data_IF_451661701412
#
_entry.id   IF_451661701412
#
_cell.length_a   1.000
_cell.length_b   1.000
_cell.length_c   1.000
_cell.angle_alpha   90.00
_cell.angle_beta   90.00
_cell.angle_gamma   90.00
#
_symmetry.space_group_name_H-M   'P 1'
#
loop_
_entity.id
_entity.type
_entity.pdbx_description
1 polymer ?
#
# COMPACT_ATOMS: atom_id res chain seq x y z
N UNK A 1 -14.89 46.96 -17.41
CA UNK A 1 -14.42 46.38 -18.13
C UNK A 1 -14.38 44.95 -18.09
N UNK A 2 -15.56 44.13 -18.02
CA UNK A 2 -15.22 42.96 -17.56
C UNK A 2 -14.04 42.12 -18.27
N UNK A 3 -13.03 41.55 -17.40
CA UNK A 3 -11.71 40.93 -17.68
C UNK A 3 -12.28 39.28 -18.59
N UNK A 4 -12.46 39.68 -19.58
CA UNK A 4 -12.70 38.37 -20.85
C UNK A 4 -11.30 36.55 -19.87
N UNK A 5 -11.43 36.44 -18.62
CA UNK A 5 -10.61 35.39 -18.72
C UNK A 5 -11.14 34.38 -19.47
N UNK A 6 -9.96 34.14 -20.14
CA UNK A 6 -9.56 33.21 -21.05
C UNK A 6 -10.22 31.76 -20.43
N UNK A 7 -10.97 30.93 -21.12
CA UNK A 7 -11.14 29.58 -20.77
C UNK A 7 -10.09 28.61 -20.08
N UNK A 8 -8.67 28.55 -20.73
CA UNK A 8 -7.63 28.23 -20.69
C UNK A 8 -7.05 28.68 -19.35
N UNK A 9 -7.51 29.80 -19.02
CA UNK A 9 -6.90 30.74 -17.65
C UNK A 9 -7.77 30.28 -16.52
N UNK A 10 -9.47 29.97 -16.56
CA UNK A 10 -9.92 29.78 -15.97
C UNK A 10 -10.12 27.96 -15.23
N UNK A 11 -9.57 27.60 -16.55
CA UNK A 11 -8.87 25.91 -16.21
C UNK A 11 -7.67 25.86 -15.17
N UNK A 12 -6.79 26.90 -15.70
CA UNK A 12 -5.42 26.65 -15.13
C UNK A 12 -5.54 26.81 -13.38
N UNK A 13 -6.62 27.56 -13.41
CA UNK A 13 -6.95 28.41 -11.58
C UNK A 13 -7.85 27.38 -10.85
N UNK A 14 -8.87 26.80 -11.74
CA UNK A 14 -9.46 25.29 -11.18
C UNK A 14 -8.62 24.38 -10.82
N UNK A 15 -7.77 24.45 -11.75
CA UNK A 15 -6.52 23.21 -11.54
C UNK A 15 -6.15 23.41 -10.13
N UNK A 16 -5.06 24.21 -10.16
CA UNK A 16 -4.13 24.97 -8.78
C UNK A 16 -5.26 24.84 -7.55
N UNK A 17 -6.57 25.51 -8.23
CA UNK A 17 -7.47 25.38 -6.29
C UNK A 17 -7.43 23.79 -5.58
N UNK A 18 -7.56 23.12 -6.79
CA UNK A 18 -7.61 21.65 -6.49
C UNK A 18 -6.23 20.79 -6.05
N UNK A 19 -5.62 21.79 -6.41
CA UNK A 19 -4.41 20.80 -6.17
C UNK A 19 -3.67 21.35 -4.46
N UNK A 20 -3.98 22.63 -4.64
CA UNK A 20 -4.24 23.16 -2.98
C UNK A 20 -4.94 22.43 -2.62
N UNK A 21 -6.23 22.33 -2.51
CA UNK A 21 -6.91 21.46 -1.53
C UNK A 21 -6.50 20.19 -1.13
N UNK A 22 -6.34 19.98 -2.68
CA UNK A 22 -5.62 18.04 -1.95
C UNK A 22 -4.36 18.26 -0.86
N UNK A 23 -3.20 19.45 -0.84
CA UNK A 23 -2.29 19.97 -0.03
C UNK A 23 -3.07 19.81 0.90
N UNK A 24 -3.84 21.17 1.71
CA UNK A 24 -4.33 21.09 2.65
C UNK A 24 -4.78 20.20 3.26
N UNK A 25 -5.68 19.22 2.39
CA UNK A 25 -6.45 17.81 3.33
C UNK A 25 -5.15 17.07 3.74
N UNK A 26 -4.00 17.02 2.98
CA UNK A 26 -2.98 15.86 2.89
C UNK A 26 -1.79 17.00 3.87
N UNK A 27 -1.99 18.15 4.92
CA UNK A 27 -1.11 18.41 5.55
C UNK A 27 -2.53 18.38 6.67
N UNK A 28 -3.32 18.42 7.14
CA UNK A 28 -4.07 18.66 8.10
C UNK A 28 -4.51 16.53 8.30
N UNK A 29 -3.64 15.72 7.50
CA UNK A 29 -3.80 14.38 8.44
C UNK A 29 -2.63 14.33 9.38
N UNK A 30 -3.71 13.56 10.69
CA UNK A 30 -2.91 13.10 11.83
C UNK A 30 -1.91 12.07 11.38
N UNK A 31 -0.72 12.20 11.28
CA UNK A 31 0.51 10.91 11.47
C UNK A 31 0.36 10.14 12.60
N UNK A 32 0.37 8.84 12.36
CA UNK A 32 0.95 8.48 13.79
C UNK A 32 2.61 8.64 13.91
N UNK A 33 3.12 8.24 14.78
CA UNK A 33 4.80 8.12 15.17
C UNK A 33 5.31 7.22 14.50
N UNK A 34 6.04 7.35 14.06
CA UNK A 34 6.77 5.99 13.16
C UNK A 34 7.84 4.95 14.56
N UNK A 35 7.87 5.23 15.84
CA UNK A 35 7.77 4.55 16.34
C UNK A 35 7.06 3.30 17.50
N UNK A 36 5.85 4.01 16.95
CA UNK A 36 4.59 3.29 17.47
C UNK A 36 4.27 2.60 16.06
N UNK A 37 3.95 2.83 14.75
CA UNK A 37 3.61 1.67 13.50
C UNK A 37 5.11 0.96 13.91
N UNK A 38 6.20 0.69 14.12
CA UNK A 38 7.39 0.02 13.64
C UNK A 38 7.37 -1.27 14.91
N UNK A 39 6.78 -0.71 15.78
CA UNK A 39 6.63 -1.90 17.05
C UNK A 39 5.41 -2.53 16.19
N UNK A 40 4.03 -1.87 16.26
CA UNK A 40 2.92 -2.66 15.66
C UNK A 40 3.64 -3.84 14.77
N UNK A 41 4.01 -3.47 13.65
CA UNK A 41 4.59 -3.64 12.42
C UNK A 41 5.30 -5.02 12.83
N UNK A 42 6.37 -4.92 13.72
CA UNK A 42 7.22 -6.19 14.20
C UNK A 42 6.02 -7.28 14.83
N UNK A 43 5.46 -6.59 15.95
CA UNK A 43 4.49 -7.75 16.59
C UNK A 43 4.02 -8.35 15.47
N UNK A 44 3.28 -7.97 14.70
CA UNK A 44 2.48 -8.39 14.04
C UNK A 44 3.45 -9.38 13.02
N UNK A 45 4.12 -9.12 12.28
CA UNK A 45 5.26 -9.99 11.87
C UNK A 45 5.69 -11.35 12.44
N UNK A 46 5.94 -11.00 13.97
CA UNK A 46 6.42 -11.97 14.66
C UNK A 46 5.20 -13.04 15.12
N UNK A 47 3.97 -12.48 15.09
CA UNK A 47 2.86 -13.28 15.54
C UNK A 47 2.30 -14.33 14.02
N UNK A 48 3.20 -14.16 12.58
CA UNK A 48 2.56 -14.97 11.85
C UNK A 48 3.91 -15.59 11.28
N UNK A 49 4.82 -15.76 11.79
CA UNK A 49 6.29 -15.71 11.04
C UNK A 49 6.18 -17.14 11.01
N UNK A 50 5.38 -17.86 12.56
CA UNK A 50 5.59 -19.75 12.30
C UNK A 50 4.70 -19.98 11.46
N UNK A 51 3.16 -19.36 10.80
CA UNK A 51 2.98 -19.72 9.89
C UNK A 51 2.69 -19.15 7.99
N UNK A 52 3.88 -18.71 7.83
CA UNK A 52 4.40 -18.46 7.02
C UNK A 52 5.47 -19.25 6.88
N UNK A 53 4.76 -20.48 5.27
CA UNK A 53 4.74 -21.23 4.87
C UNK A 53 6.49 -20.84 3.66
N UNK A 54 6.38 -20.20 3.45
CA UNK A 54 7.60 -19.60 2.26
C UNK A 54 9.22 -19.50 3.47
N UNK A 55 8.46 -18.62 4.58
CA UNK A 55 9.65 -18.85 5.95
C UNK A 55 9.83 -20.10 6.47
N UNK A 56 8.75 -21.29 6.76
CA UNK A 56 8.97 -22.23 7.40
C UNK A 56 8.21 -23.26 6.60
N UNK A 57 8.51 -23.32 6.00
CA UNK A 57 7.98 -24.95 4.91
C UNK A 57 7.57 -25.88 5.40
N UNK A 58 6.22 -26.36 5.58
CA UNK A 58 5.69 -27.64 5.68
C UNK A 58 6.19 -28.24 5.10
N UNK A 59 6.05 -29.92 5.77
CA UNK A 59 6.26 -31.03 5.20
C UNK A 59 5.30 -31.67 3.75
N UNK A 60 4.40 -31.01 3.88
CA UNK A 60 3.24 -31.39 3.00
C UNK A 60 3.49 -29.81 1.70
N UNK A 61 4.05 -30.00 0.58
CA UNK A 61 4.23 -29.18 -0.38
C UNK A 61 3.12 -29.42 -1.52
N UNK A 62 1.60 -28.83 -1.62
CA UNK A 62 1.23 -29.06 -2.98
C UNK A 62 1.68 -29.03 -4.00
N UNK A 63 2.67 -28.66 -4.71
CA UNK A 63 3.66 -28.76 -5.78
C UNK A 63 5.26 -29.71 -5.51
N UNK A 64 5.22 -30.74 -4.60
CA UNK A 64 5.75 -31.38 -4.68
C UNK A 64 5.96 -32.35 -5.94
N UNK A 65 6.82 -33.21 -6.57
CA UNK A 65 6.72 -33.61 -7.72
C UNK A 65 5.71 -35.21 -7.12
N UNK A 66 5.15 -35.66 -8.02
CA UNK A 66 4.57 -36.70 -7.49
C UNK A 66 5.68 -37.76 -8.00
N UNK A 67 5.85 -38.88 -7.01
CA UNK A 67 6.51 -39.79 -7.32
C UNK A 67 5.68 -41.32 -8.46
N UNK A 68 6.35 -41.18 -9.71
CA UNK A 68 5.86 -42.15 -10.53
C UNK A 68 5.78 -43.46 -9.93
N UNK A 69 4.89 -44.31 -9.74
CA UNK A 69 4.67 -45.83 -8.95
C UNK A 69 5.17 -46.24 -10.21
N UNK A 70 6.80 -47.04 -10.73
CA UNK A 70 6.54 -48.14 -11.84
C UNK A 70 5.93 -49.52 -10.75
N UNK A 71 4.84 -49.73 -11.47
CA UNK A 71 4.88 -51.45 -10.88
C UNK A 71 5.28 -52.38 -11.20
N UNK A 72 6.09 -53.08 -10.77
CA UNK A 72 7.43 -54.07 -11.14
C UNK A 72 6.26 -55.51 -11.47
#
# INVERSE_FOLDING_TARGET
MPSSTSAREVEAVRRVKMELHSLQTHAALRRHKTSDTIKDLISFVNSKMKSDLLIYPDKINPFKPKKECTVL
#
